data_IF_016908976070
#
_entry.id   IF_016908976070
#
_cell.length_a   1.000
_cell.length_b   1.000
_cell.length_c   1.000
_cell.angle_alpha   90.00
_cell.angle_beta   90.00
_cell.angle_gamma   90.00
#
_symmetry.space_group_name_H-M   'P 1'
#
loop_
_entity.id
_entity.type
_entity.pdbx_description
1 polymer ?
#
# COMPACT_ATOMS: atom_id res chain seq x y z
N UNK A 1 -19.86 31.87 1.00
CA UNK A 1 -18.59 31.22 1.76
C UNK A 1 -19.06 30.03 1.20
N UNK A 2 -18.01 29.32 -0.07
CA UNK A 2 -17.73 28.27 -1.06
C UNK A 2 -16.72 27.62 -0.13
N UNK A 3 -17.41 26.92 0.58
CA UNK A 3 -16.60 25.18 1.14
C UNK A 3 -15.72 24.83 -0.54
N UNK A 4 -14.54 25.19 -0.83
CA UNK A 4 -14.23 24.50 -1.67
C UNK A 4 -13.73 22.51 -0.97
N UNK A 5 -14.64 22.17 -1.92
CA UNK A 5 -15.00 20.61 -0.71
C UNK A 5 -13.43 19.73 -1.63
N UNK A 6 -12.63 19.58 -0.80
CA UNK A 6 -11.27 19.41 -1.18
C UNK A 6 -11.61 17.61 -1.60
N UNK A 7 -11.30 17.50 -2.56
CA UNK A 7 -11.18 16.04 -2.98
C UNK A 7 -10.40 15.12 -1.77
N UNK A 8 -11.69 14.04 -1.32
CA UNK A 8 -11.09 13.28 -0.32
C UNK A 8 -11.09 12.09 -0.72
N UNK A 9 -9.68 11.34 -0.58
CA UNK A 9 -9.48 10.03 -1.32
C UNK A 9 -9.74 9.21 0.03
N UNK A 10 -10.01 7.66 -0.33
CA UNK A 10 -10.51 6.79 0.47
C UNK A 10 -9.69 5.22 0.30
N UNK A 11 -8.62 5.45 0.73
CA UNK A 11 -7.88 4.47 1.06
C UNK A 11 -7.61 3.59 1.68
N UNK A 12 -8.01 2.24 1.00
CA UNK A 12 -8.20 1.13 0.94
C UNK A 12 -7.33 -0.25 1.58
N UNK A 13 -6.66 0.14 2.49
CA UNK A 13 -5.50 -1.18 2.42
C UNK A 13 -5.75 -2.41 3.42
N UNK A 14 -5.22 -3.42 2.66
CA UNK A 14 -5.15 -4.96 3.09
C UNK A 14 -4.01 -5.26 3.04
N UNK A 15 -3.56 -6.03 4.18
CA UNK A 15 -2.45 -7.07 4.25
C UNK A 15 -2.82 -8.19 4.42
N UNK A 16 -2.26 -9.49 3.75
CA UNK A 16 -2.10 -10.59 3.62
C UNK A 16 -1.28 -11.14 4.73
N UNK A 17 -1.61 -11.41 5.64
CA UNK A 17 -0.97 -12.60 6.79
C UNK A 17 -0.53 -13.95 6.71
N UNK A 18 0.51 -14.35 7.49
CA UNK A 18 0.70 -16.14 7.22
C UNK A 18 -0.44 -16.51 7.64
N UNK A 19 -1.22 -16.29 8.45
CA UNK A 19 -2.34 -16.91 8.69
C UNK A 19 -3.65 -17.05 8.21
N UNK A 20 -3.54 -15.92 6.88
CA UNK A 20 -4.55 -15.58 5.75
C UNK A 20 -5.52 -14.76 6.15
N UNK A 21 -5.78 -14.16 7.47
CA UNK A 21 -6.66 -13.31 7.70
C UNK A 21 -5.74 -11.83 6.83
N UNK A 22 -7.41 -11.32 6.47
CA UNK A 22 -6.86 -10.33 5.20
C UNK A 22 -7.18 -8.87 6.50
N UNK A 23 -6.44 -8.26 6.63
CA UNK A 23 -6.38 -7.24 7.94
C UNK A 23 -6.42 -5.86 7.27
N UNK A 24 -8.01 -5.87 7.10
CA UNK A 24 -8.17 -4.50 6.51
C UNK A 24 -8.41 -3.38 7.11
N UNK A 25 -7.79 -2.20 6.88
CA UNK A 25 -7.77 -0.82 6.93
C UNK A 25 -7.81 -0.07 6.02
N UNK A 26 -9.01 1.29 6.63
CA UNK A 26 -9.48 1.94 5.91
C UNK A 26 -9.18 3.25 6.49
N UNK A 27 -8.23 4.48 6.20
CA UNK A 27 -8.27 5.87 6.05
C UNK A 27 -8.72 7.03 4.70
N UNK A 28 -8.53 8.00 5.22
CA UNK A 28 -8.55 8.97 4.59
C UNK A 28 -7.99 10.36 4.03
N UNK A 29 -7.36 10.47 3.15
CA UNK A 29 -6.35 11.60 2.76
C UNK A 29 -7.13 12.52 1.91
N UNK A 30 -6.74 13.82 2.10
CA UNK A 30 -6.96 14.81 1.36
C UNK A 30 -6.14 14.71 -0.53
N UNK A 31 -7.05 15.24 -1.59
CA UNK A 31 -6.37 14.80 -2.59
C UNK A 31 -4.40 15.93 -2.58
N UNK A 32 -4.15 16.95 -1.72
CA UNK A 32 -3.56 17.63 -1.75
C UNK A 32 -2.21 16.78 -0.88
N UNK A 33 -2.48 16.03 0.03
CA UNK A 33 -1.84 15.16 1.16
C UNK A 33 -1.42 14.21 0.57
N UNK A 34 -1.95 13.60 -0.39
CA UNK A 34 -2.16 12.27 -1.01
C UNK A 34 -0.82 11.86 -1.34
N UNK A 35 0.49 11.54 -1.00
CA UNK A 35 1.92 11.67 -1.12
C UNK A 35 2.08 9.86 -0.81
N UNK A 36 2.89 9.46 -2.01
CA UNK A 36 3.62 7.47 -1.63
C UNK A 36 4.11 7.95 -0.08
N UNK A 37 4.98 8.78 -0.11
CA UNK A 37 5.81 8.97 1.25
C UNK A 37 4.75 8.92 2.86
N UNK A 38 3.54 9.50 2.63
CA UNK A 38 2.66 9.83 3.71
C UNK A 38 2.52 8.26 3.72
N UNK A 39 1.95 7.50 2.73
CA UNK A 39 0.98 6.44 2.58
C UNK A 39 2.06 5.26 3.34
N UNK A 40 3.50 5.22 3.06
CA UNK A 40 4.42 4.29 2.95
C UNK A 40 4.51 4.54 4.40
N UNK A 41 4.75 6.08 5.04
CA UNK A 41 5.17 6.09 6.48
C UNK A 41 3.89 5.82 7.56
N UNK A 42 2.79 5.88 7.08
CA UNK A 42 1.44 5.28 7.55
C UNK A 42 1.67 3.43 7.86
N UNK A 43 1.98 3.30 6.92
CA UNK A 43 2.05 1.41 6.48
C UNK A 43 2.83 0.72 7.54
N UNK A 44 4.10 1.86 7.74
CA UNK A 44 5.36 1.51 7.90
C UNK A 44 5.32 1.52 9.92
N UNK A 45 4.88 2.51 10.28
CA UNK A 45 4.47 3.15 11.52
C UNK A 45 3.55 2.07 12.27
N UNK A 46 2.61 1.45 11.41
CA UNK A 46 1.46 0.43 11.34
C UNK A 46 2.08 -1.29 11.75
N UNK A 47 3.06 -1.56 10.65
CA UNK A 47 3.60 -2.97 10.45
C UNK A 47 5.18 -3.24 11.04
N UNK A 48 5.93 -1.99 11.34
CA UNK A 48 6.80 -1.70 12.13
C UNK A 48 8.35 -2.49 11.37
N UNK A 49 7.56 -2.67 9.73
CA UNK A 49 8.92 -3.39 9.20
C UNK A 49 8.97 -3.04 7.50
N UNK A 50 10.12 -3.38 6.59
CA UNK A 50 9.83 -3.24 5.37
C UNK A 50 8.70 -3.81 4.57
N UNK A 51 8.08 -3.35 3.77
CA UNK A 51 6.43 -3.46 3.60
C UNK A 51 6.76 -3.13 2.09
N UNK A 52 6.62 -4.18 0.77
CA UNK A 52 6.09 -4.22 -0.46
C UNK A 52 4.22 -3.59 -0.94
N UNK A 53 3.96 -2.04 -1.38
CA UNK A 53 2.78 -1.95 -1.07
C UNK A 53 2.75 -1.79 -3.17
N UNK A 54 1.58 -2.42 -3.21
CA UNK A 54 0.83 -2.71 -4.64
C UNK A 54 -0.86 -1.92 -4.52
N UNK A 55 -1.14 -1.38 -5.64
CA UNK A 55 -1.98 -0.80 -5.72
C UNK A 55 -3.21 -1.62 -6.78
N UNK A 56 -4.46 -1.71 -6.74
CA UNK A 56 -5.45 -2.51 -7.54
C UNK A 56 -5.55 -1.42 -8.88
N UNK A 57 -4.94 -1.85 -10.15
CA UNK A 57 -5.81 -1.06 -10.85
C UNK A 57 -6.90 -0.95 -11.61
N UNK A 58 -7.05 -0.34 -13.13
CA UNK A 58 -8.69 -0.57 -13.97
C UNK A 58 -9.03 -1.84 -13.98
N UNK A 59 -8.01 -2.74 -14.87
CA UNK A 59 -7.83 -3.78 -15.14
C UNK A 59 -8.03 -5.13 -13.89
N UNK A 60 -8.00 -4.55 -12.23
CA UNK A 60 -8.03 -5.34 -11.00
C UNK A 60 -6.81 -5.81 -10.89
N UNK A 61 -5.38 -5.78 -11.86
CA UNK A 61 -4.39 -6.00 -11.74
C UNK A 61 -3.76 -5.25 -10.42
N UNK A 62 -2.56 -6.27 -9.76
CA UNK A 62 -2.31 -5.24 -8.84
C UNK A 62 -0.28 -4.92 -9.07
N UNK A 63 -0.19 -3.93 -9.00
CA UNK A 63 0.65 -3.23 -9.69
C UNK A 63 1.42 -2.93 -8.84
N UNK A 64 3.10 -2.76 -8.48
CA UNK A 64 4.01 -2.21 -7.40
C UNK A 64 3.35 -0.56 -7.38
N UNK A 65 3.65 -0.18 -6.29
CA UNK A 65 3.38 1.58 -5.67
C UNK A 65 4.58 1.81 -5.02
N UNK A 66 5.52 2.48 -5.86
CA UNK A 66 6.82 2.55 -5.31
C UNK A 66 7.20 4.27 -5.19
N UNK A 67 6.70 5.08 -6.08
CA UNK A 67 6.72 6.78 -6.07
C UNK A 67 5.00 7.38 -6.58
N UNK A 68 5.30 8.46 -6.17
CA UNK A 68 4.51 9.04 -6.47
C UNK A 68 3.42 9.24 -8.34
N UNK A 69 4.65 8.85 -8.92
CA UNK A 69 4.11 9.01 -10.41
C UNK A 69 3.06 7.01 -10.42
N UNK A 70 3.23 6.24 -9.79
CA UNK A 70 2.69 5.31 -9.59
C UNK A 70 1.69 5.42 -8.79
N UNK A 71 1.67 6.65 -8.10
CA UNK A 71 0.37 7.01 -7.21
C UNK A 71 -0.43 7.96 -7.86
N UNK A 72 0.24 8.98 -9.12
CA UNK A 72 -0.79 9.19 -9.61
C UNK A 72 -1.38 8.20 -10.25
N UNK A 73 -0.98 7.10 -11.06
CA UNK A 73 -1.31 6.51 -12.07
C UNK A 73 -2.52 5.62 -11.21
N UNK A 74 -2.62 5.36 -10.10
CA UNK A 74 -3.65 4.81 -9.53
C UNK A 74 -4.38 5.50 -9.36
N UNK A 75 -4.25 6.98 -9.16
CA UNK A 75 -5.65 8.07 -8.62
C UNK A 75 -5.82 8.04 -9.49
N UNK A 76 -5.88 8.27 -11.60
CA UNK A 76 -6.24 7.84 -12.49
C UNK A 76 -7.03 6.97 -12.55
N UNK A 77 -7.13 5.46 -12.55
CA UNK A 77 -7.76 4.22 -12.15
C UNK A 77 -8.78 4.46 -11.37
N UNK A 78 -8.60 4.74 -10.12
CA UNK A 78 -9.70 5.25 -9.26
C UNK A 78 -10.54 6.30 -9.21
N UNK A 79 -9.94 7.32 -9.98
CA UNK A 79 -11.04 8.59 -10.44
C UNK A 79 -11.81 8.02 -11.30
N UNK A 80 -11.73 7.06 -11.92
CA UNK A 80 -12.58 6.41 -13.71
C UNK A 80 -13.95 5.79 -13.13
N UNK A 81 -13.44 5.05 -11.63
CA UNK A 81 -14.19 4.73 -10.82
C UNK A 81 -15.29 5.33 -9.95
N UNK A 82 -15.25 6.61 -10.24
CA UNK A 82 -16.04 7.64 -9.55
C UNK A 82 -16.04 7.62 -8.22
N UNK A 83 -15.27 7.16 -7.90
CA UNK A 83 -15.51 6.83 -5.87
C UNK A 83 -14.34 7.25 -5.30
N UNK A 84 -13.18 8.01 -5.69
CA UNK A 84 -11.93 8.17 -5.07
C UNK A 84 -11.29 7.52 -4.30
N UNK A 85 -10.84 6.06 -4.77
CA UNK A 85 -10.55 5.17 -4.19
C UNK A 85 -9.58 4.16 -4.60
N UNK A 86 -8.94 4.26 -3.93
CA UNK A 86 -7.20 3.51 -3.73
C UNK A 86 -7.59 2.35 -3.10
N UNK A 87 -7.30 1.19 -3.48
CA UNK A 87 -7.32 -0.32 -2.98
C UNK A 87 -5.73 -0.23 -3.12
N UNK A 88 -5.07 -0.55 -1.70
CA UNK A 88 -4.07 -0.79 -1.78
C UNK A 88 -3.76 -2.11 -1.15
N UNK A 89 -2.88 -3.35 -1.62
CA UNK A 89 -2.76 -4.55 -0.62
C UNK A 89 -0.58 -4.14 -0.06
N UNK A 90 -1.14 -4.90 0.79
CA UNK A 90 0.73 -4.22 2.06
C UNK A 90 1.00 -5.88 1.88
N UNK A 91 2.01 -5.94 1.19
CA UNK A 91 2.95 -7.39 1.47
C UNK A 91 4.22 -7.08 2.67
N UNK A 92 4.69 -7.76 3.93
CA UNK A 92 6.03 -8.00 3.94
C UNK A 92 6.94 -8.52 2.97
N UNK A 93 7.83 -7.38 3.06
CA UNK A 93 9.39 -7.85 2.25
C UNK A 93 9.45 -9.05 3.39
N UNK A 94 9.28 -10.36 2.88
CA UNK A 94 10.07 -11.61 3.57
C UNK A 94 11.61 -11.51 3.29
N UNK A 95 12.24 -10.58 4.31
CA UNK A 95 13.27 -10.71 4.52
C UNK A 95 13.63 -12.12 4.57
N UNK A 96 14.94 -13.17 3.77
CA UNK A 96 15.25 -14.42 3.99
C UNK A 96 16.55 -14.63 5.08
N UNK A 97 15.86 -13.89 6.01
CA UNK A 97 16.95 -14.01 7.08
C UNK A 97 17.01 -15.48 8.14
N UNK A 98 15.98 -16.26 7.15
CA UNK A 98 16.24 -17.79 7.69
C UNK A 98 16.65 -18.60 6.27
N UNK A 99 17.86 -17.84 5.33
CA UNK A 99 18.72 -18.92 4.90
C UNK A 99 19.81 -19.54 5.97
N UNK A 100 18.78 -20.78 6.57
CA UNK A 100 19.86 -21.42 7.46
C UNK A 100 21.31 -21.88 6.67
N UNK A 101 22.27 -21.31 7.02
CA UNK A 101 23.32 -22.15 6.27
C UNK A 101 23.62 -23.29 6.76
N UNK A 102 23.74 -24.35 5.87
CA UNK A 102 23.74 -25.84 6.52
C UNK A 102 25.28 -25.68 7.16
N UNK A 103 25.72 -25.16 8.24
CA UNK A 103 26.68 -24.94 9.25
C UNK A 103 27.19 -26.39 8.53
N UNK A 104 28.68 -26.57 8.01
CA UNK A 104 29.44 -27.34 7.74
C UNK A 104 30.17 -27.60 9.16
N UNK A 105 29.82 -28.93 9.29
CA UNK A 105 30.56 -29.52 10.40
C UNK A 105 32.00 -29.07 10.56
N UNK A 106 32.58 -28.55 11.48
CA UNK A 106 34.27 -28.80 11.74
C UNK A 106 34.88 -30.03 11.80
N UNK A 107 36.15 -29.44 11.24
CA UNK A 107 36.59 -31.11 10.92
C UNK A 107 36.99 -32.24 11.95
#
# INVERSE_FOLDING_TARGET
QGARQGVQWRIQCRKRDEEGEDARWVFRMDDMSLHFSDIYTRLLDKYGERLVITYQDEDDEWILLQNDEDLEEAKRSGKERARHKLSIAVQQELHPRNARTPSAPPP
#
